data_IF_755991313592
#
_entry.id   IF_755991313592
#
_cell.length_a   1.000
_cell.length_b   1.000
_cell.length_c   1.000
_cell.angle_alpha   90.00
_cell.angle_beta   90.00
_cell.angle_gamma   90.00
#
_symmetry.space_group_name_H-M   'P 1'
#
loop_
_entity.id
_entity.type
_entity.pdbx_description
1 polymer ?
#
# COMPACT_ATOMS: atom_id res chain seq x y z
N UNK A 1 -15.66 3.74 -6.84
CA UNK A 1 -13.86 2.48 -7.28
C UNK A 1 -12.79 3.44 -7.22
N UNK A 2 -11.84 2.87 -6.36
CA UNK A 2 -10.52 2.92 -6.50
C UNK A 2 -9.52 2.93 -7.44
N UNK A 3 -8.64 3.98 -8.32
CA UNK A 3 -7.66 3.43 -9.65
C UNK A 3 -6.43 3.08 -8.93
N UNK A 4 -5.65 2.50 -10.09
CA UNK A 4 -4.26 2.38 -9.89
C UNK A 4 -3.50 3.83 -9.57
N UNK A 5 -3.84 5.12 -10.02
CA UNK A 5 -3.59 6.57 -9.28
C UNK A 5 -3.85 6.69 -8.19
N UNK A 6 -5.22 6.92 -7.94
CA UNK A 6 -5.51 7.39 -6.80
C UNK A 6 -4.52 6.42 -5.22
N UNK A 7 -4.19 5.05 -5.60
CA UNK A 7 -2.94 4.30 -4.56
C UNK A 7 -2.17 4.49 -4.49
N UNK A 8 -1.40 5.05 -5.76
CA UNK A 8 -0.05 5.61 -5.90
C UNK A 8 -0.06 7.17 -5.79
N UNK A 9 -0.68 7.93 -5.96
CA UNK A 9 -0.96 9.29 -5.13
C UNK A 9 -1.15 9.58 -3.97
N UNK A 10 -2.27 8.41 -3.17
CA UNK A 10 -1.96 7.94 -1.47
C UNK A 10 -0.65 7.77 -0.82
N UNK A 11 -0.05 6.58 -1.49
CA UNK A 11 1.17 6.45 -1.42
C UNK A 11 2.44 7.70 -1.39
N UNK A 12 2.45 8.08 -2.18
CA UNK A 12 3.44 9.35 -2.70
C UNK A 12 3.23 10.46 -1.61
N UNK A 13 1.84 11.09 -1.38
CA UNK A 13 1.72 11.76 -0.41
C UNK A 13 1.59 11.21 1.62
N UNK A 14 1.43 9.97 1.41
CA UNK A 14 1.94 9.35 2.48
C UNK A 14 3.15 9.30 3.20
N UNK A 15 4.35 8.40 1.62
CA UNK A 15 5.05 8.07 2.23
C UNK A 15 5.01 6.28 2.29
N UNK A 16 4.59 5.63 3.22
CA UNK A 16 4.44 4.38 3.71
C UNK A 16 3.28 4.25 4.20
N UNK A 17 2.45 3.21 3.53
CA UNK A 17 1.31 3.17 4.16
C UNK A 17 1.31 1.45 4.20
N UNK A 18 0.33 0.93 4.81
CA UNK A 18 -0.02 -0.63 5.60
C UNK A 18 -1.62 -0.35 4.01
N UNK A 19 -1.52 -2.08 3.48
CA UNK A 19 -2.48 -2.07 2.54
C UNK A 19 -4.00 -2.07 3.17
N UNK A 20 -4.27 -2.65 4.50
CA UNK A 20 -4.85 -2.20 5.14
C UNK A 20 -5.61 -0.65 5.57
N UNK A 21 -4.71 0.02 5.77
CA UNK A 21 -5.23 1.81 5.67
C UNK A 21 -5.10 1.80 4.28
N UNK A 22 -4.72 1.42 3.60
CA UNK A 22 -5.11 2.21 2.37
C UNK A 22 -6.89 1.66 1.86
N UNK A 23 -7.03 0.47 2.18
CA UNK A 23 -8.73 -0.23 1.61
C UNK A 23 -9.34 0.54 2.36
N UNK A 24 -9.22 1.11 3.90
CA UNK A 24 -9.64 1.95 4.63
C UNK A 24 -10.09 3.46 3.47
N UNK A 25 -9.00 3.90 3.89
CA UNK A 25 -9.33 5.39 3.13
C UNK A 25 -9.57 5.59 1.64
N UNK A 26 -9.70 4.58 1.11
CA UNK A 26 -10.23 4.26 -0.24
C UNK A 26 -11.61 3.66 -0.45
N UNK A 27 -12.19 3.07 0.53
CA UNK A 27 -13.11 2.47 0.56
C UNK A 27 -13.59 1.36 -0.27
N UNK A 28 -12.01 0.41 -0.74
CA UNK A 28 -12.12 -0.70 -1.73
C UNK A 28 -11.73 -2.14 -0.93
N UNK A 29 -12.39 -2.71 -1.45
CA UNK A 29 -12.04 -4.31 -0.53
C UNK A 29 -10.50 -4.44 -0.80
N UNK A 30 -9.82 -4.72 0.58
CA UNK A 30 -8.40 -5.48 0.71
C UNK A 30 -7.62 -6.26 -0.09
N UNK A 31 -8.54 -7.28 -0.78
CA UNK A 31 -7.76 -8.17 -1.73
C UNK A 31 -7.52 -7.46 -3.05
N UNK A 32 -8.41 -6.21 -3.51
CA UNK A 32 -8.73 -5.41 -4.74
C UNK A 32 -7.41 -4.67 -4.64
N UNK A 33 -7.48 -3.98 -3.21
CA UNK A 33 -5.95 -2.87 -2.79
C UNK A 33 -4.55 -4.07 -2.72
N UNK A 34 -4.51 -4.94 -2.41
CA UNK A 34 -3.75 -5.69 -2.37
C UNK A 34 -3.12 -6.11 -3.94
N UNK A 35 -3.94 -6.40 -4.65
CA UNK A 35 -3.75 -6.94 -6.87
C UNK A 35 -2.88 -5.45 -6.97
N UNK A 36 -3.58 -4.08 -7.06
CA UNK A 36 -3.63 -2.90 -7.46
C UNK A 36 -1.83 -2.85 -6.52
N UNK A 37 -1.47 -3.04 -5.63
CA UNK A 37 -0.65 -2.72 -5.39
C UNK A 37 0.77 -4.01 -5.61
N UNK A 38 0.44 -4.80 -5.94
CA UNK A 38 1.00 -5.90 -6.50
C UNK A 38 1.55 -5.27 -8.46
N UNK A 39 0.54 -5.06 -8.99
CA UNK A 39 0.52 -4.15 -10.25
C UNK A 39 1.23 -3.05 -10.13
N UNK A 40 1.14 -2.55 -8.95
CA UNK A 40 2.23 -0.87 -9.10
C UNK A 40 3.72 -1.81 -9.05
N UNK A 41 4.02 -2.43 -7.81
CA UNK A 41 5.61 -3.10 -7.76
C UNK A 41 5.95 -3.78 -8.80
N UNK A 42 5.07 -4.62 -9.73
CA UNK A 42 5.28 -4.97 -10.89
C UNK A 42 5.83 -3.77 -11.86
N UNK A 43 5.36 -2.91 -11.77
CA UNK A 43 5.68 -1.97 -12.76
C UNK A 43 6.71 -0.65 -12.00
N UNK A 44 7.60 -1.59 -11.07
CA UNK A 44 8.46 -0.46 -10.18
C UNK A 44 7.66 1.01 -10.14
N UNK A 45 6.73 1.35 -9.53
CA UNK A 45 6.02 1.88 -9.11
C UNK A 45 5.80 2.08 -7.74
N UNK A 46 5.62 1.09 -6.66
CA UNK A 46 5.67 0.64 -5.44
C UNK A 46 6.56 0.06 -5.01
N UNK A 47 7.00 -0.27 -4.00
CA UNK A 47 7.70 -1.07 -3.34
C UNK A 47 7.37 -1.42 -2.20
N UNK A 48 7.41 -2.73 -1.51
CA UNK A 48 6.50 -3.67 -0.36
C UNK A 48 8.27 -3.46 0.90
N UNK A 49 7.67 -2.90 1.87
CA UNK A 49 8.37 -2.83 2.83
C UNK A 49 8.08 -3.97 3.77
N UNK A 50 8.78 -4.48 3.95
CA UNK A 50 8.67 -5.93 5.44
C UNK A 50 9.16 -5.06 6.54
N UNK A 51 8.16 -4.65 7.53
CA UNK A 51 8.63 -3.75 8.70
C UNK A 51 8.99 -5.42 9.12
N UNK A 52 10.50 -5.16 9.83
CA UNK A 52 10.74 -6.38 10.89
C UNK A 52 10.55 -6.24 11.56
N UNK A 53 10.21 -7.23 12.75
CA UNK A 53 9.56 -6.82 14.27
C UNK A 53 10.91 -6.18 14.70
N UNK A 54 11.40 -4.94 14.97
CA UNK A 54 12.38 -4.38 15.44
C UNK A 54 12.59 -4.86 16.85
N UNK A 55 13.71 -5.87 17.20
CA UNK A 55 13.86 -6.82 18.06
C UNK A 55 14.43 -5.76 19.78
N UNK A 56 13.85 -4.62 19.31
CA UNK A 56 13.77 -3.83 20.82
C UNK A 56 12.61 -3.65 21.70
N UNK A 57 12.24 -4.67 22.11
CA UNK A 57 11.11 -4.62 22.96
C UNK A 57 12.20 -5.37 24.68
N UNK A 58 13.33 -4.63 24.70
CA UNK A 58 14.39 -4.59 25.91
C UNK A 58 13.86 -3.79 26.62
#
# INVERSE_FOLDING_TARGET
>A
MASLIQVRDLLALRGRMEAAQISQTLNTPQPMINAMLQQLESMGKAVRIQEEPDGCLS
#
